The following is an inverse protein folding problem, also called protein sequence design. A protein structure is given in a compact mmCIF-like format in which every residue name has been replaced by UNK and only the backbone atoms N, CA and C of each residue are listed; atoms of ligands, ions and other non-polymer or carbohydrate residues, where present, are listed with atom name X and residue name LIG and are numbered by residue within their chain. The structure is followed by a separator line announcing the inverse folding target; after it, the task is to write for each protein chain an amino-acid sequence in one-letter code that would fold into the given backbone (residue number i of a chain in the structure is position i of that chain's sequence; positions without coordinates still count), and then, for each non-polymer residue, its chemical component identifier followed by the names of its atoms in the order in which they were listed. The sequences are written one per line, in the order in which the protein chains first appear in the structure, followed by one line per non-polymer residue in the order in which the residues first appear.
data_IF_415191602099
#
_entry.id   IF_415191602099
#
_cell.length_a   1.000
_cell.length_b   1.000
_cell.length_c   1.000
_cell.angle_alpha   90.00
_cell.angle_beta   90.00
_cell.angle_gamma   90.00
#
_symmetry.space_group_name_H-M   'P 1'
#
loop_
_entity.id
_entity.type
_entity.pdbx_description
1 polymer ?
#
# COMPACT_ATOMS: atom_id res chain seq x y z
N UNK A 1 -4.74 3.83 27.22
CA UNK A 1 -5.80 2.71 27.85
C UNK A 1 -6.49 3.19 28.84
N UNK A 2 -5.77 3.18 29.86
CA UNK A 2 -6.27 3.81 31.35
C UNK A 2 -7.34 4.94 31.07
N UNK A 3 -6.65 5.82 30.70
CA UNK A 3 -7.65 6.83 30.42
C UNK A 3 -9.12 6.85 29.76
N UNK A 4 -9.13 6.33 29.10
CA UNK A 4 -10.31 6.27 27.92
C UNK A 4 -11.68 5.32 28.80
N UNK A 5 -11.31 4.99 29.93
CA UNK A 5 -12.39 4.31 31.21
C UNK A 5 -12.53 5.10 32.10
N UNK A 6 -11.82 6.46 32.29
CA UNK A 6 -11.71 7.30 33.20
C UNK A 6 -13.15 7.76 32.78
N UNK A 7 -13.35 8.67 33.64
CA UNK A 7 -14.34 9.73 34.08
C UNK A 7 -13.74 11.05 33.64
N UNK A 8 -14.40 12.27 32.89
CA UNK A 8 -13.58 12.83 32.10
C UNK A 8 -12.66 14.07 32.93
N UNK A 9 -13.23 14.15 34.27
CA UNK A 9 -12.49 15.04 34.86
C UNK A 9 -11.23 13.94 35.48
N UNK A 10 -10.91 12.69 35.88
CA UNK A 10 -9.61 11.92 36.12
C UNK A 10 -9.04 11.72 34.77
N UNK A 11 -9.53 11.60 33.52
CA UNK A 11 -8.77 12.08 32.20
C UNK A 11 -7.98 12.76 32.15
N UNK A 12 -8.29 14.35 32.12
CA UNK A 12 -7.60 15.31 32.49
C UNK A 12 -6.36 15.86 33.08
N UNK A 13 -6.67 14.93 34.10
CA UNK A 13 -5.59 14.52 34.84
C UNK A 13 -4.03 14.30 34.66
N UNK A 14 -4.26 13.08 33.33
CA UNK A 14 -3.40 12.23 32.96
C UNK A 14 -2.69 11.64 32.96
N UNK A 15 -3.70 11.09 35.17
CA UNK A 15 -2.18 10.31 35.92
C UNK A 15 -2.75 8.91 35.37
N UNK A 16 -1.66 8.06 36.25
CA UNK A 16 -1.28 6.78 35.75
C UNK A 16 -2.16 5.92 37.01
N UNK A 17 -3.17 6.65 37.69
CA UNK A 17 -3.53 6.18 39.05
C UNK A 17 -5.52 5.10 38.46
N UNK A 18 -5.57 3.93 38.54
CA UNK A 18 -6.39 3.27 38.34
C UNK A 18 -7.84 4.09 38.66
N UNK A 19 -9.31 4.07 37.32
CA UNK A 19 -9.98 5.04 37.71
C UNK A 19 -10.86 4.51 38.88
N UNK A 20 -11.46 5.26 39.28
CA UNK A 20 -12.17 4.92 40.43
C UNK A 20 -13.81 4.47 40.36
N UNK A 21 -14.22 5.03 38.59
CA UNK A 21 -15.55 4.13 38.20
C UNK A 21 -15.31 3.93 36.93
N UNK A 22 -15.70 2.67 36.19
CA UNK A 22 -15.16 2.69 34.95
C UNK A 22 -16.34 2.64 33.68
N UNK A 23 -15.84 3.93 33.07
CA UNK A 23 -16.68 4.02 32.16
C UNK A 23 -16.43 3.80 30.76
N UNK A 24 -17.44 2.41 30.21
CA UNK A 24 -16.99 1.81 29.22
C UNK A 24 -18.27 2.49 28.13
N UNK A 25 -19.04 3.35 28.66
CA UNK A 25 -19.92 4.51 27.65
C UNK A 25 -18.91 5.26 27.14
N UNK A 26 -17.98 5.55 27.50
CA UNK A 26 -16.99 6.34 26.44
C UNK A 26 -16.93 6.34 25.36
N UNK A 27 -16.89 4.79 25.17
CA UNK A 27 -16.47 4.21 23.54
C UNK A 27 -18.01 4.45 22.74
N UNK A 28 -19.15 4.16 23.43
CA UNK A 28 -20.26 4.19 22.73
C UNK A 28 -20.56 5.67 22.27
N UNK A 29 -19.98 6.59 23.18
CA UNK A 29 -20.18 8.51 22.79
C UNK A 29 -19.36 8.88 21.95
N UNK A 30 -18.03 8.24 21.92
CA UNK A 30 -16.74 8.46 21.00
C UNK A 30 -17.83 7.70 19.43
N UNK A 31 -18.12 6.63 19.22
CA UNK A 31 -18.78 6.06 18.35
C UNK A 31 -19.93 6.76 17.87
N UNK A 32 -20.96 7.37 18.55
CA UNK A 32 -21.90 7.94 17.90
C UNK A 32 -21.58 9.56 17.87
N UNK A 33 -20.34 9.72 18.49
CA UNK A 33 -20.38 11.40 18.03
C UNK A 33 -20.01 11.64 16.10
N UNK A 34 -20.23 13.13 15.92
CA UNK A 34 -20.09 13.97 14.54
C UNK A 34 -20.88 12.55 13.78
N UNK A 35 -21.86 12.47 14.45
CA UNK A 35 -23.27 11.10 13.27
C UNK A 35 -22.29 9.57 12.43
N UNK A 36 -21.50 9.18 13.46
CA UNK A 36 -20.58 8.22 12.96
C UNK A 36 -19.71 8.33 12.54
N UNK A 37 -19.08 9.41 12.03
CA UNK A 37 -17.16 9.99 11.43
C UNK A 37 -16.46 8.93 11.99
N UNK A 38 -16.47 8.32 12.91
CA UNK A 38 -15.60 7.17 13.30
C UNK A 38 -15.52 6.07 12.43
N UNK A 39 -16.60 5.90 12.36
CA UNK A 39 -17.31 4.18 11.12
C UNK A 39 -17.03 4.67 9.99
N UNK A 40 -17.34 5.25 9.58
CA UNK A 40 -17.13 6.11 8.41
C UNK A 40 -15.13 6.25 7.86
N UNK A 41 -14.75 6.92 9.19
CA UNK A 41 -13.29 7.05 8.63
C UNK A 41 -12.74 5.67 8.51
N UNK A 42 -12.93 4.81 8.96
CA UNK A 42 -12.39 3.43 9.36
C UNK A 42 -12.69 2.45 8.19
N UNK A 43 -13.94 2.91 7.51
CA UNK A 43 -14.41 1.84 6.38
C UNK A 43 -13.59 2.89 4.97
N UNK A 44 -13.42 3.98 5.15
CA UNK A 44 -12.65 4.81 4.31
C UNK A 44 -11.20 4.38 4.37
N UNK A 45 -10.66 4.34 5.47
CA UNK A 45 -8.89 4.24 5.20
C UNK A 45 -9.02 2.43 5.09
N UNK A 46 -10.07 1.38 5.84
CA UNK A 46 -9.67 -0.01 5.29
C UNK A 46 -10.25 0.04 3.39
N UNK A 47 -10.97 1.06 2.76
CA UNK A 47 -10.92 1.05 1.32
C UNK A 47 -9.41 1.18 0.81
N UNK A 48 -9.24 2.18 1.19
CA UNK A 48 -8.01 3.39 0.62
C UNK A 48 -6.89 2.04 0.42
N UNK A 49 -6.66 1.59 1.62
CA UNK A 49 -5.44 0.43 2.14
C UNK A 49 -5.96 -0.64 1.02
N UNK A 50 -6.91 -1.37 1.11
CA UNK A 50 -7.28 -2.53 0.11
C UNK A 50 -6.88 -2.29 -0.88
N UNK A 51 -7.58 -1.28 -1.74
CA UNK A 51 -7.08 -1.16 -3.11
C UNK A 51 -5.76 -0.57 -3.45
N UNK A 52 -5.12 0.55 -2.56
CA UNK A 52 -3.85 0.87 -3.07
C UNK A 52 -3.37 -0.44 -2.91
N UNK A 53 -3.02 -1.34 -2.01
CA UNK A 53 -2.33 -2.08 -1.78
C UNK A 53 -2.74 -3.65 -2.76
N UNK A 54 -3.71 -3.40 -3.40
CA UNK A 54 -4.09 -4.50 -4.39
C UNK A 54 -3.62 -4.25 -6.09
N UNK A 55 -3.50 -2.65 -6.12
CA UNK A 55 -2.85 -1.92 -7.20
C UNK A 55 -1.18 -2.04 -7.41
N UNK A 56 -0.83 -2.13 -6.20
CA UNK A 56 1.07 -2.14 -5.87
C UNK A 56 0.88 -3.51 -6.07
N UNK A 57 0.76 -4.48 -5.40
CA UNK A 57 0.57 -6.14 -5.99
C UNK A 57 0.64 -6.04 -7.39
N UNK A 58 0.12 -5.83 -8.27
CA UNK A 58 -0.24 -6.26 -8.77
C UNK A 58 0.51 -5.75 -10.06
N UNK A 59 0.59 -4.02 -9.89
CA UNK A 59 1.60 -3.64 -10.74
C UNK A 59 2.93 -3.78 -10.47
N UNK A 60 3.56 -3.62 -9.12
CA UNK A 60 4.56 -3.44 -8.81
C UNK A 60 5.09 -4.93 -9.55
N UNK A 61 4.64 -5.97 -8.77
CA UNK A 61 4.95 -7.34 -8.86
C UNK A 61 5.52 -7.71 -10.33
N UNK A 62 4.30 -7.30 -11.73
CA UNK A 62 4.40 -7.36 -12.95
C UNK A 62 5.02 -6.03 -13.88
N UNK A 63 5.47 -5.15 -13.26
CA UNK A 63 6.27 -3.95 -13.40
C UNK A 63 8.17 -4.39 -13.06
N UNK A 64 8.08 -5.34 -11.84
CA UNK A 64 8.80 -5.89 -11.34
C UNK A 64 9.98 -6.99 -12.12
N UNK A 65 8.62 -7.99 -12.37
CA UNK A 65 9.09 -9.21 -12.98
C UNK A 65 9.88 -8.72 -14.70
N UNK A 66 9.15 -7.65 -15.17
CA UNK A 66 9.65 -7.56 -16.62
C UNK A 66 10.78 -6.40 -16.58
N UNK A 67 11.10 -5.83 -15.55
CA UNK A 67 12.18 -5.16 -15.09
C UNK A 67 13.40 -6.02 -14.98
N UNK A 68 13.07 -7.19 -14.18
CA UNK A 68 14.24 -8.02 -14.08
C UNK A 68 14.95 -8.99 -15.09
N UNK A 69 13.81 -9.28 -15.81
CA UNK A 69 14.57 -10.47 -17.37
C UNK A 69 14.41 -9.42 -18.09
N UNK A 70 13.88 -8.74 -18.24
CA UNK A 70 14.59 -7.76 -19.71
C UNK A 70 15.34 -6.81 -19.70
N UNK A 71 16.51 -6.55 -20.12
CA UNK A 71 17.80 -6.29 -20.26
C UNK A 71 18.04 -4.75 -21.69
N UNK A 72 16.80 -4.84 -22.24
CA UNK A 72 17.16 -3.69 -23.13
C UNK A 72 16.94 -2.50 -22.82
N UNK A 73 17.52 -2.05 -23.90
CA UNK A 73 17.83 -0.16 -23.51
C UNK A 73 16.40 0.33 -22.85
N UNK A 74 15.42 0.12 -23.21
CA UNK A 74 13.81 0.33 -22.81
C UNK A 74 13.71 0.02 -21.74
N UNK A 75 14.33 -0.58 -21.12
CA UNK A 75 13.97 -1.50 -19.80
C UNK A 75 14.50 -0.51 -18.84
N UNK A 76 16.28 -0.53 -19.48
CA UNK A 76 17.06 0.34 -18.52
C UNK A 76 16.62 1.42 -18.34
N UNK A 77 16.16 2.16 -19.57
CA UNK A 77 15.36 3.63 -19.63
C UNK A 77 14.04 3.93 -18.78
N UNK A 78 13.18 3.01 -18.62
CA UNK A 78 12.34 2.82 -17.92
C UNK A 78 12.74 2.37 -16.43
N UNK A 79 13.67 1.65 -15.90
CA UNK A 79 13.66 1.36 -14.49
C UNK A 79 15.04 2.98 -13.70
N UNK A 80 15.54 3.47 -15.02
CA UNK A 80 15.93 5.01 -14.27
C UNK A 80 14.92 6.28 -14.12
N UNK A 81 13.78 6.06 -14.91
CA UNK A 81 12.83 7.05 -14.59
C UNK A 81 12.03 6.04 -13.26
N UNK A 82 11.98 5.30 -13.05
CA UNK A 82 11.08 4.61 -12.01
C UNK A 82 12.09 5.10 -10.63
N UNK A 83 13.49 4.76 -10.76
CA UNK A 83 14.07 5.09 -9.55
C UNK A 83 14.31 6.36 -9.13
N UNK A 84 14.19 7.72 -10.38
CA UNK A 84 14.09 8.80 -9.68
C UNK A 84 12.95 9.08 -9.16
N UNK A 85 11.97 8.73 -9.26
CA UNK A 85 10.60 8.30 -8.60
C UNK A 85 10.71 8.54 -6.76
N UNK A 86 12.14 8.04 -6.55
CA UNK A 86 11.78 7.97 -5.16
C UNK A 86 13.42 8.93 -4.72
N UNK A 87 13.16 9.37 -5.15
CA UNK A 87 14.77 10.98 -5.43
C UNK A 87 13.85 12.21 -4.92
N UNK A 88 12.76 12.43 -5.62
CA UNK A 88 11.43 13.21 -5.82
C UNK A 88 10.71 13.53 -4.35
N UNK A 89 10.70 14.38 -3.65
CA UNK A 89 10.02 14.51 -2.40
C UNK A 89 8.47 14.75 -2.76
N UNK A 90 7.44 14.02 -2.06
CA UNK A 90 6.25 14.48 -2.03
C UNK A 90 6.02 15.71 -1.48
N UNK A 91 5.39 16.42 -3.08
CA UNK A 91 5.35 17.86 -3.29
C UNK A 91 3.40 18.13 -3.16
N UNK A 92 2.66 18.44 -1.46
CA UNK A 92 1.58 18.75 -1.01
C UNK A 92 0.89 19.46 -2.53
N UNK A 93 1.11 20.72 -2.74
CA UNK A 93 0.46 21.82 -3.76
C UNK A 93 0.57 21.16 -5.04
N UNK A 94 1.82 20.79 -5.67
CA UNK A 94 1.36 20.23 -6.95
C UNK A 94 0.54 19.42 -6.78
N UNK A 95 0.78 18.09 -6.17
CA UNK A 95 -0.48 17.01 -6.21
C UNK A 95 -2.12 17.92 -6.09
N UNK A 96 -2.06 18.89 -5.03
CA UNK A 96 -3.36 18.74 -4.77
C UNK A 96 -3.55 19.54 -6.11
N UNK A 97 -3.09 20.84 -7.01
CA UNK A 97 -3.05 20.90 -7.96
C UNK A 97 -3.46 19.57 -9.39
N UNK A 98 -2.79 18.86 -9.42
CA UNK A 98 -3.01 17.93 -10.28
C UNK A 98 -4.17 17.30 -9.90
N UNK A 99 -4.89 16.58 -9.05
CA UNK A 99 -5.89 16.12 -8.81
C UNK A 99 -7.08 17.01 -9.13
N UNK A 100 -7.12 18.45 -8.94
CA UNK A 100 -7.93 19.27 -9.35
C UNK A 100 -8.22 19.13 -10.75
N UNK A 101 -6.92 19.55 -11.45
CA UNK A 101 -7.44 19.28 -12.70
C UNK A 101 -7.89 18.40 -13.19
N UNK A 102 -7.79 16.79 -12.75
CA UNK A 102 -8.25 15.57 -12.94
C UNK A 102 -9.59 15.46 -12.54
N UNK A 103 -10.13 16.51 -11.38
CA UNK A 103 -11.53 16.40 -11.15
C UNK A 103 -11.55 15.59 -10.12
N UNK A 104 -10.11 14.67 -9.94
CA UNK A 104 -10.48 13.77 -8.51
C UNK A 104 -10.51 14.28 -7.15
N UNK A 105 -9.87 15.24 -6.99
CA UNK A 105 -9.70 16.18 -5.46
C UNK A 105 -11.00 15.69 -4.41
N UNK A 106 -10.76 15.31 -3.63
CA UNK A 106 -11.27 14.71 -2.06
C UNK A 106 -12.44 13.68 -2.63
N UNK A 107 -12.27 13.19 -3.47
CA UNK A 107 -12.75 11.70 -3.55
C UNK A 107 -11.71 10.65 -3.06
N UNK A 108 -12.27 9.79 -3.06
CA UNK A 108 -11.56 7.94 -2.06
C UNK A 108 -10.60 7.98 -3.26
N UNK A 109 -11.22 7.95 -4.52
CA UNK A 109 -10.47 7.29 -5.61
C UNK A 109 -9.34 8.54 -6.00
N UNK A 110 -9.08 9.38 -5.48
CA UNK A 110 -7.99 10.61 -5.85
C UNK A 110 -6.98 10.02 -4.53
N UNK A 111 -7.34 9.58 -3.69
CA UNK A 111 -6.47 9.29 -2.60
C UNK A 111 -6.03 7.78 -2.64
N UNK A 112 -6.57 6.93 -3.25
CA UNK A 112 -5.71 5.48 -3.68
C UNK A 112 -4.73 6.00 -5.05
N UNK A 113 -5.31 6.78 -5.89
CA UNK A 113 -4.27 7.21 -6.98
C UNK A 113 -3.14 7.33 -6.80
N UNK A 114 -3.12 9.06 -5.11
CA UNK A 114 -1.84 9.76 -4.74
C UNK A 114 -0.75 8.50 -3.30
N UNK A 115 -1.52 7.58 -2.98
CA UNK A 115 -0.74 6.40 -2.68
C UNK A 115 -0.35 5.48 -3.28
N UNK A 116 -1.17 4.78 -4.46
CA UNK A 116 -0.24 4.62 -5.48
C UNK A 116 0.74 5.44 -6.13
N UNK A 117 0.65 6.37 -6.35
CA UNK A 117 1.48 6.94 -7.25
C UNK A 117 2.97 7.03 -6.11
N UNK A 118 3.08 7.58 -4.79
CA UNK A 118 4.17 7.89 -4.06
C UNK A 118 5.15 5.80 -3.61
N UNK A 119 3.87 5.27 -3.66
CA UNK A 119 4.49 3.34 -3.04
C UNK A 119 5.07 2.98 -3.88
N UNK A 120 4.80 3.38 -5.69
CA UNK A 120 4.71 2.32 -6.65
C UNK A 120 6.40 1.81 -7.05
N UNK A 121 7.31 3.27 -6.73
CA UNK A 121 8.42 3.15 -6.94
C UNK A 121 9.54 2.33 -6.41
N UNK A 122 8.91 2.21 -5.15
CA UNK A 122 9.67 1.88 -3.75
C UNK A 122 8.94 0.01 -4.01
N UNK A 123 7.50 -0.14 -4.40
CA UNK A 123 6.91 -1.21 -4.58
C UNK A 123 8.22 -2.45 -5.61
N UNK A 124 8.09 -1.47 -7.15
CA UNK A 124 8.92 -2.06 -7.92
C UNK A 124 10.19 -2.78 -7.95
N UNK A 125 11.25 -2.00 -7.05
CA UNK A 125 12.46 -1.92 -6.48
C UNK A 125 12.25 -3.14 -5.37
N UNK A 126 11.53 -3.44 -4.43
CA UNK A 126 11.42 -4.49 -3.38
C UNK A 126 10.97 -6.03 -4.74
N UNK A 127 10.00 -5.44 -5.50
CA UNK A 127 9.78 -6.68 -6.60
C UNK A 127 10.80 -7.62 -7.30
N UNK A 128 11.81 -6.41 -7.94
CA UNK A 128 12.72 -6.13 -8.41
C UNK A 128 14.03 -7.15 -8.00
N UNK A 129 14.25 -6.47 -7.02
CA UNK A 129 15.17 -6.79 -6.14
C UNK A 129 14.76 -8.59 -5.34
N UNK A 130 13.46 -8.75 -5.30
CA UNK A 130 13.63 -10.49 -4.89
C UNK A 130 13.35 -11.32 -6.17
N UNK A 131 12.82 -10.55 -7.13
CA UNK A 131 13.01 -11.50 -8.63
C UNK A 131 14.26 -11.99 -8.90
N UNK A 132 15.50 -11.21 -8.63
CA UNK A 132 16.63 -11.28 -8.71
C UNK A 132 17.57 -13.16 -7.76
N UNK A 133 16.66 -13.23 -7.36
CA UNK A 133 16.72 -14.66 -6.22
C UNK A 133 16.02 -15.73 -6.88
N UNK A 134 14.83 -15.41 -7.46
CA UNK A 134 14.60 -16.89 -8.00
C UNK A 134 15.55 -17.37 -9.60
N UNK A 135 15.57 -18.72 -9.64
CA UNK A 135 16.41 -18.83 -10.73
C UNK A 135 15.63 -18.72 -12.22
N UNK A 136 15.76 -18.76 -13.36
CA UNK A 136 15.14 -18.56 -14.55
C UNK A 136 15.14 -20.21 -15.07
N UNK A 137 15.48 -20.84 -14.63
CA UNK A 137 15.51 -22.26 -14.81
C UNK A 137 13.97 -23.21 -15.10
N UNK A 138 13.22 -22.19 -14.01
CA UNK A 138 11.66 -22.51 -13.07
C UNK A 138 11.08 -21.53 -14.53
N UNK A 139 11.35 -20.97 -15.28
CA UNK A 139 10.82 -19.86 -16.21
C UNK A 139 10.80 -20.93 -17.98
N UNK A 140 12.01 -21.47 -18.00
CA UNK A 140 12.51 -22.01 -18.60
C UNK A 140 11.57 -23.60 -18.56
N UNK A 141 11.91 -23.98 -17.88
CA UNK A 141 11.01 -25.14 -17.83
C UNK A 141 9.58 -24.88 -18.15
N UNK A 142 8.87 -24.20 -17.36
CA UNK A 142 7.74 -23.65 -17.97
C UNK A 142 7.31 -23.45 -19.05
N UNK A 143 8.42 -22.57 -20.06
CA UNK A 143 8.17 -22.80 -21.51
C UNK A 143 8.27 -24.01 -22.07
N UNK A 144 8.95 -24.69 -22.01
CA UNK A 144 9.37 -26.39 -22.32
C UNK A 144 7.99 -27.24 -22.08
N UNK A 145 7.50 -26.97 -21.11
CA UNK A 145 5.77 -27.40 -20.48
C UNK A 145 5.29 -26.85 -21.29
N UNK A 146 5.30 -25.81 -22.15
CA UNK A 146 4.27 -25.35 -23.11
C UNK A 146 3.35 -24.07 -22.40
N UNK A 147 3.54 -23.50 -21.10
CA UNK A 147 2.56 -22.61 -20.72
C UNK A 147 3.24 -21.25 -21.39
N UNK A 148 2.37 -20.20 -21.71
CA UNK A 148 2.68 -18.83 -21.99
C UNK A 148 3.21 -18.01 -20.92
N UNK A 149 3.70 -16.86 -21.47
CA UNK A 149 4.32 -16.16 -20.79
C UNK A 149 3.37 -15.69 -19.46
N UNK A 150 2.36 -15.03 -19.56
CA UNK A 150 1.29 -14.87 -18.29
C UNK A 150 0.76 -16.32 -17.96
N UNK A 151 0.75 -17.33 -18.16
CA UNK A 151 1.13 -18.41 -17.38
C UNK A 151 1.96 -18.49 -16.54
N UNK A 152 3.15 -18.44 -16.87
CA UNK A 152 4.63 -18.44 -16.36
C UNK A 152 4.42 -17.46 -14.70
N UNK A 153 4.46 -16.87 -15.36
CA UNK A 153 4.11 -15.37 -14.67
C UNK A 153 3.01 -15.56 -12.90
N UNK A 154 2.06 -16.04 -13.87
CA UNK A 154 0.96 -16.27 -12.48
C UNK A 154 1.06 -17.61 -11.61
N UNK A 155 1.26 -18.70 -12.40
CA UNK A 155 1.45 -19.91 -11.92
C UNK A 155 2.53 -20.33 -11.05
N UNK A 156 4.10 -19.79 -11.64
CA UNK A 156 5.50 -20.35 -11.17
C UNK A 156 5.88 -19.18 -10.24
N UNK A 157 5.64 -17.72 -11.06
CA UNK A 157 6.56 -16.57 -10.62
C UNK A 157 6.07 -16.31 -9.26
N UNK A 158 4.75 -15.92 -9.78
CA UNK A 158 3.71 -14.77 -8.64
C UNK A 158 3.87 -15.93 -7.46
N UNK A 159 3.38 -16.72 -7.22
CA UNK A 159 3.37 -18.36 -5.64
C UNK A 159 5.03 -17.93 -5.24
N UNK A 160 5.84 -17.85 -5.97
CA UNK A 160 7.41 -17.57 -5.28
C UNK A 160 7.47 -16.36 -4.42
N UNK A 161 6.73 -15.23 -4.98
CA UNK A 161 6.58 -14.10 -4.28
C UNK A 161 5.96 -13.57 -3.63
N UNK A 162 5.26 -14.62 -2.62
CA UNK A 162 4.71 -14.18 -1.53
C UNK A 162 5.67 -13.83 -0.28
N UNK A 163 7.05 -14.45 -0.02
CA UNK A 163 7.35 -13.24 0.56
C UNK A 163 7.74 -11.93 1.32
N UNK A 164 7.93 -10.88 -0.46
CA UNK A 164 7.82 -9.74 -0.95
C UNK A 164 6.28 -9.29 -0.97
N UNK A 165 6.06 -10.16 -1.45
CA UNK A 165 4.32 -9.70 -1.29
C UNK A 165 3.52 -9.31 -0.06
N UNK A 166 4.08 -10.20 1.05
CA UNK A 166 3.89 -9.86 2.41
C UNK A 166 4.06 -8.69 3.30
N UNK A 167 5.73 -8.41 2.78
CA UNK A 167 6.59 -7.33 2.92
C UNK A 167 5.35 -6.17 2.48
N UNK A 168 5.41 -6.10 1.18
CA UNK A 168 4.47 -4.73 0.41
C UNK A 168 2.92 -4.56 1.23
N UNK A 169 2.10 -5.55 1.58
CA UNK A 169 1.31 -5.80 2.64
C UNK A 169 1.51 -5.00 3.84
N UNK A 170 2.13 -5.05 4.06
CA UNK A 170 2.78 -4.71 5.65
C UNK A 170 3.12 -2.97 5.82
N UNK A 171 3.54 -2.44 4.23
CA UNK A 171 4.01 -1.17 4.15
C UNK A 171 3.39 -0.20 4.35
#
# INVERSE_FOLDING_TARGET
FLNSIKNKKEANLMSLALPTEIHFENYLEVLKANNYMLITAFKNSLLIAFFSVAILILVGSMAGYVLQRRSDKTMTVANALIMSGLMVPPAILPTIWVLQGMHIYKTLFGMITVEVALCIPFTIMLYRGFMGTIPKELEEAGLIDGCSPFQIFTKIVFPLLKPVTSTVIIL
#
